data_IF_325783721514
#
_entry.id   IF_325783721514
#
_cell.length_a   1.000
_cell.length_b   1.000
_cell.length_c   1.000
_cell.angle_alpha   90.00
_cell.angle_beta   90.00
_cell.angle_gamma   90.00
#
_symmetry.space_group_name_H-M   'P 1'
#
loop_
_entity.id
_entity.type
_entity.pdbx_description
1 polymer ?
#
# COMPACT_ATOMS: atom_id res chain seq x y z
N UNK A 1 -12.95 -7.81 -36.61
CA UNK A 1 -12.89 -8.38 -35.91
C UNK A 1 -13.41 -8.49 -34.57
N UNK A 2 -15.10 -9.00 -34.53
CA UNK A 2 -15.03 -8.43 -33.11
C UNK A 2 -14.67 -9.69 -32.28
N UNK A 3 -14.23 -9.45 -31.06
CA UNK A 3 -14.22 -9.71 -30.13
C UNK A 3 -14.83 -10.51 -29.51
N UNK A 4 -15.39 -12.03 -29.71
CA UNK A 4 -16.12 -12.43 -28.83
C UNK A 4 -15.59 -12.42 -27.43
N UNK A 5 -16.44 -12.31 -26.17
CA UNK A 5 -15.80 -12.05 -24.93
C UNK A 5 -16.71 -13.00 -24.12
N UNK A 6 -16.28 -14.23 -24.00
CA UNK A 6 -17.96 -15.45 -23.63
C UNK A 6 -17.89 -14.91 -22.13
N UNK A 7 -18.65 -14.43 -21.42
CA UNK A 7 -18.91 -13.98 -19.89
C UNK A 7 -18.80 -15.08 -18.91
N UNK A 8 -18.85 -16.04 -19.59
CA UNK A 8 -18.98 -17.37 -18.53
C UNK A 8 -17.22 -18.07 -18.63
N UNK A 9 -16.53 -17.42 -19.23
CA UNK A 9 -15.39 -18.23 -18.75
C UNK A 9 -14.62 -17.31 -17.88
N UNK A 10 -14.01 -17.47 -16.71
CA UNK A 10 -13.52 -16.78 -15.69
C UNK A 10 -12.35 -15.94 -16.21
N UNK A 11 -12.50 -14.56 -15.94
CA UNK A 11 -10.64 -14.07 -16.51
C UNK A 11 -9.73 -14.60 -16.53
N UNK A 12 -8.43 -14.73 -17.10
CA UNK A 12 -7.14 -15.42 -16.53
C UNK A 12 -6.44 -14.54 -15.50
N UNK A 13 -6.38 -16.16 -14.35
CA UNK A 13 -5.59 -15.23 -13.26
C UNK A 13 -4.64 -14.03 -13.76
N UNK A 14 -4.72 -13.14 -13.08
CA UNK A 14 -3.79 -12.25 -13.76
C UNK A 14 -1.78 -12.24 -13.26
N UNK A 15 -1.32 -12.31 -14.14
CA UNK A 15 -0.28 -12.86 -13.57
C UNK A 15 0.82 -12.36 -12.22
N UNK A 16 1.34 -13.48 -11.96
CA UNK A 16 1.71 -13.41 -10.84
C UNK A 16 3.31 -12.18 -11.19
N UNK A 17 3.62 -12.49 -11.70
CA UNK A 17 4.85 -11.62 -12.67
C UNK A 17 5.07 -11.05 -13.75
N UNK A 18 5.04 -9.54 -13.88
CA UNK A 18 5.04 -9.14 -15.33
C UNK A 18 6.27 -8.23 -15.72
N UNK A 19 6.65 -8.52 -16.96
CA UNK A 19 7.96 -7.63 -16.92
C UNK A 19 8.05 -6.47 -18.96
N UNK A 20 8.62 -5.49 -18.27
CA UNK A 20 8.13 -4.41 -19.52
C UNK A 20 8.84 -5.14 -21.08
N UNK A 21 8.16 -4.53 -21.53
CA UNK A 21 8.64 -4.96 -23.24
C UNK A 21 10.13 -4.92 -23.52
N UNK A 22 10.49 -3.83 -22.71
CA UNK A 22 11.60 -3.60 -22.94
C UNK A 22 12.93 -3.88 -22.22
N UNK A 23 11.96 -4.97 -21.33
CA UNK A 23 13.13 -5.75 -19.99
C UNK A 23 13.85 -5.18 -19.24
N UNK A 24 13.26 -3.83 -18.59
CA UNK A 24 14.52 -3.25 -17.57
C UNK A 24 13.20 -3.32 -16.29
N UNK A 25 11.91 -3.26 -16.34
CA UNK A 25 11.05 -3.37 -15.24
C UNK A 25 10.07 -4.65 -15.12
N UNK A 26 10.65 -4.85 -14.00
CA UNK A 26 9.87 -6.73 -13.55
C UNK A 26 9.02 -6.13 -12.40
N UNK A 27 7.55 -6.39 -12.30
CA UNK A 27 6.49 -6.43 -11.33
C UNK A 27 5.94 -7.41 -10.80
N UNK A 28 6.19 -8.19 -9.44
CA UNK A 28 5.86 -9.18 -9.00
C UNK A 28 4.85 -8.72 -7.51
N UNK A 29 3.91 -9.48 -8.04
CA UNK A 29 2.76 -9.57 -6.94
C UNK A 29 2.95 -10.15 -6.13
N UNK A 30 2.71 -9.40 -4.52
CA UNK A 30 3.16 -10.10 -3.39
C UNK A 30 1.51 -10.13 -2.37
N UNK A 31 1.05 -11.82 -2.70
CA UNK A 31 -0.24 -11.76 -2.24
C UNK A 31 -0.27 -12.21 -0.94
N UNK A 32 0.42 -12.00 -0.27
CA UNK A 32 0.56 -12.41 1.45
C UNK A 32 0.40 -10.49 1.95
N UNK A 33 0.74 -10.10 1.34
CA UNK A 33 0.59 -8.22 1.93
C UNK A 33 -0.59 -7.25 0.96
N UNK A 34 -0.57 -7.67 -0.65
CA UNK A 34 -1.45 -7.38 -1.15
C UNK A 34 -0.94 -6.21 -1.83
N UNK A 35 0.57 -6.36 -2.34
CA UNK A 35 1.73 -5.57 -2.33
C UNK A 35 2.34 -5.96 -3.79
N UNK A 36 3.27 -5.05 -4.52
CA UNK A 36 3.96 -5.12 -5.59
C UNK A 36 5.28 -4.92 -5.61
N UNK A 37 5.93 -5.95 -5.68
CA UNK A 37 7.61 -5.41 -5.48
C UNK A 37 7.90 -5.61 -7.16
N UNK A 38 8.45 -4.47 -7.04
CA UNK A 38 9.37 -3.73 -8.48
C UNK A 38 10.82 -3.91 -8.31
N UNK A 39 11.52 -4.27 -9.67
CA UNK A 39 12.65 -4.28 -9.98
C UNK A 39 13.35 -3.93 -11.17
N UNK A 40 13.64 -2.52 -11.29
CA UNK A 40 14.23 -1.93 -12.26
C UNK A 40 16.08 -2.54 -12.63
N UNK A 41 16.19 -2.98 -13.46
CA UNK A 41 17.62 -3.30 -14.18
C UNK A 41 17.54 -2.40 -15.39
N UNK A 42 18.80 -1.78 -14.94
CA UNK A 42 19.54 -0.54 -15.74
C UNK A 42 21.37 -0.87 -16.24
N UNK A 43 21.67 -2.32 -15.74
CA UNK A 43 23.15 -2.86 -15.88
C UNK A 43 23.47 -2.70 -17.02
N UNK A 44 22.72 -2.54 -18.24
CA UNK A 44 23.60 -2.71 -19.69
C UNK A 44 23.55 -0.72 -20.09
N UNK A 45 22.82 0.02 -19.53
CA UNK A 45 22.85 1.60 -18.94
C UNK A 45 24.15 2.13 -18.74
N UNK A 46 24.72 3.01 -19.94
CA UNK A 46 26.10 3.57 -19.41
C UNK A 46 26.06 5.25 -19.99
N UNK A 47 26.93 6.21 -18.73
CA UNK A 47 26.45 5.38 -17.12
C UNK A 47 25.38 4.72 -16.87
N UNK A 48 25.39 3.76 -16.20
CA UNK A 48 24.27 3.22 -15.11
C UNK A 48 23.90 4.16 -14.02
N UNK A 49 22.49 4.63 -14.03
CA UNK A 49 21.98 5.48 -13.07
C UNK A 49 22.44 5.75 -11.80
N UNK A 50 22.42 6.11 -10.89
CA UNK A 50 22.45 6.28 -9.59
C UNK A 50 21.58 6.14 -8.70
N UNK A 51 20.48 6.35 -9.49
CA UNK A 51 18.65 6.00 -8.48
C UNK A 51 17.66 6.13 -9.95
N UNK A 52 16.88 5.05 -9.40
CA UNK A 52 15.49 4.90 -9.91
C UNK A 52 14.08 5.50 -9.05
N UNK A 53 13.45 5.87 -10.09
CA UNK A 53 12.26 6.20 -9.61
C UNK A 53 11.26 6.19 -9.91
N UNK A 54 10.45 5.37 -8.95
CA UNK A 54 8.89 4.40 -9.65
C UNK A 54 8.27 4.97 -9.29
N UNK A 55 6.80 4.82 -10.36
CA UNK A 55 6.09 5.53 -10.66
C UNK A 55 4.94 4.46 -10.75
N UNK A 56 4.01 4.82 -10.31
CA UNK A 56 2.37 3.97 -10.26
C UNK A 56 1.58 4.92 -11.22
N UNK A 57 0.61 4.15 -12.35
CA UNK A 57 -0.55 4.56 -12.71
C UNK A 57 -1.84 4.23 -12.71
N UNK A 58 -2.37 4.68 -11.90
CA UNK A 58 -3.61 3.89 -11.76
C UNK A 58 -4.82 3.83 -12.90
N UNK A 59 -5.68 3.10 -12.76
CA UNK A 59 -6.82 2.81 -13.92
C UNK A 59 -7.31 4.02 -14.56
N UNK A 60 -7.36 4.69 -13.60
CA UNK A 60 -8.38 6.36 -13.42
C UNK A 60 -7.30 6.96 -14.30
N UNK A 61 -6.05 6.59 -14.50
CA UNK A 61 -5.13 8.06 -14.83
C UNK A 61 -4.39 8.62 -14.15
N UNK A 62 -4.87 8.05 -12.41
CA UNK A 62 -3.83 8.76 -11.61
C UNK A 62 -2.64 8.32 -11.24
N UNK A 63 -1.45 9.77 -11.35
CA UNK A 63 -0.19 9.21 -11.13
C UNK A 63 0.17 9.39 -9.44
N UNK A 64 0.69 7.86 -9.37
CA UNK A 64 1.48 8.20 -7.85
C UNK A 64 2.96 7.81 -8.06
N UNK A 65 3.73 8.08 -6.85
CA UNK A 65 4.81 8.27 -6.79
C UNK A 65 4.84 6.93 -5.73
N UNK A 66 5.68 5.96 -5.83
CA UNK A 66 5.59 4.49 -4.89
C UNK A 66 6.30 4.82 -3.97
N UNK A 67 5.77 4.75 -2.75
CA UNK A 67 6.27 5.08 -1.50
C UNK A 67 7.82 4.22 -1.46
N UNK A 68 8.93 4.41 -0.77
CA UNK A 68 10.42 4.69 -0.51
C UNK A 68 10.91 4.12 -2.00
N UNK A 69 10.39 4.51 -3.03
CA UNK A 69 10.63 4.39 -4.48
C UNK A 69 10.70 5.55 -5.21
N UNK A 70 10.50 6.62 -4.79
CA UNK A 70 10.61 8.37 -5.57
C UNK A 70 12.37 8.33 -5.55
N UNK A 71 13.21 7.85 -4.88
CA UNK A 71 14.44 8.04 -5.02
C UNK A 71 15.28 6.93 -4.58
N UNK A 72 15.44 5.80 -4.91
CA UNK A 72 15.82 4.77 -4.73
C UNK A 72 17.23 4.48 -4.98
N UNK A 73 18.12 4.02 -4.23
CA UNK A 73 19.61 3.85 -4.69
C UNK A 73 19.92 2.36 -5.81
N UNK A 74 20.63 2.78 -6.74
CA UNK A 74 20.68 1.97 -7.78
C UNK A 74 22.24 1.83 -8.49
N UNK A 75 22.85 1.18 -7.20
CA UNK A 75 24.47 0.60 -7.35
C UNK A 75 24.08 -0.63 -8.19
N UNK A 76 24.95 0.35 -9.52
CA UNK A 76 25.60 -1.23 -10.29
C UNK A 76 24.51 -1.00 -11.36
N UNK A 77 23.23 0.03 -11.46
CA UNK A 77 21.82 0.24 -12.47
C UNK A 77 20.94 -0.64 -11.80
N UNK A 78 20.78 -1.46 -10.81
CA UNK A 78 19.74 -1.93 -10.47
C UNK A 78 18.97 -1.35 -9.41
N UNK A 79 17.51 -1.19 -8.89
CA UNK A 79 17.25 -1.06 -8.07
C UNK A 79 15.82 -1.66 -8.02
N UNK A 80 15.23 -1.27 -6.20
CA UNK A 80 14.35 -2.10 -6.05
C UNK A 80 12.92 -1.03 -4.89
N UNK A 81 12.21 -1.50 -5.46
CA UNK A 81 10.98 -1.01 -4.56
C UNK A 81 10.19 -1.62 -4.53
N UNK A 82 8.85 -1.27 -3.44
CA UNK A 82 7.78 -2.18 -3.32
C UNK A 82 6.44 -1.19 -2.67
N UNK A 83 5.76 -1.71 -3.76
CA UNK A 83 4.26 -0.93 -3.38
C UNK A 83 3.22 -1.27 -3.13
N UNK A 84 3.04 -1.07 -1.68
CA UNK A 84 1.82 -1.55 -0.78
C UNK A 84 0.67 -0.44 -1.06
N UNK A 85 0.48 0.67 -1.87
CA UNK A 85 -0.29 1.32 -2.27
C UNK A 85 -1.38 0.87 -2.93
N UNK A 86 -0.81 -0.40 -3.85
CA UNK A 86 -1.33 -0.77 -5.70
C UNK A 86 -2.74 -0.45 -5.14
N UNK A 87 -3.80 0.21 -5.50
CA UNK A 87 -5.34 -0.22 -5.93
C UNK A 87 -5.53 -1.49 -5.89
N UNK A 88 -6.71 -1.90 -4.83
CA UNK A 88 -7.05 -3.17 -5.27
C UNK A 88 -7.98 -3.94 -6.71
N UNK A 89 -7.96 -4.97 -7.18
CA UNK A 89 -9.14 -5.40 -8.10
C UNK A 89 -9.10 -4.23 -9.43
N UNK A 90 -8.01 -3.35 -9.49
CA UNK A 90 -8.03 -2.64 -10.63
C UNK A 90 -6.47 -2.73 -11.26
N UNK A 91 -5.98 -3.11 -12.48
CA UNK A 91 -5.11 -2.97 -12.90
C UNK A 91 -4.48 -1.45 -12.98
N UNK A 92 -3.42 -1.94 -12.86
CA UNK A 92 -2.33 -0.33 -12.35
C UNK A 92 -1.02 -0.70 -13.24
N UNK A 93 -0.66 0.50 -14.08
CA UNK A 93 0.63 0.32 -14.52
C UNK A 93 2.02 0.95 -14.03
N UNK A 94 3.09 0.40 -14.08
CA UNK A 94 4.56 1.01 -13.29
C UNK A 94 5.46 1.08 -14.37
N UNK A 95 6.04 2.43 -13.95
CA UNK A 95 7.02 3.31 -14.63
C UNK A 95 8.37 3.25 -13.83
N UNK A 96 9.38 2.82 -14.44
CA UNK A 96 10.81 3.47 -14.13
C UNK A 96 11.48 4.32 -14.35
N UNK A 97 12.41 5.27 -13.84
CA UNK A 97 12.51 6.48 -14.44
C UNK A 97 14.15 5.98 -13.83
N UNK A 98 15.05 6.77 -14.62
CA UNK A 98 16.99 6.20 -14.27
C UNK A 98 16.83 7.76 -13.98
N UNK A 99 17.70 8.08 -12.92
CA UNK A 99 18.24 9.40 -12.16
C UNK A 99 20.01 9.16 -11.90
N UNK A 100 20.23 9.95 -12.94
CA UNK A 100 21.60 10.55 -12.92
C UNK A 100 22.03 10.80 -11.38
N UNK A 101 23.79 11.09 -11.62
CA UNK A 101 24.35 11.30 -10.05
C UNK A 101 24.42 12.63 -10.28
N UNK A 102 23.97 13.42 -11.14
CA UNK A 102 23.63 14.73 -11.05
C UNK A 102 21.83 15.50 -10.34
N UNK A 103 21.05 14.16 -10.44
CA UNK A 103 20.06 13.94 -10.31
C UNK A 103 18.40 14.42 -11.66
N UNK A 104 19.50 14.33 -12.53
CA UNK A 104 18.64 14.19 -13.91
C UNK A 104 18.08 13.76 -14.36
N UNK A 105 16.59 13.50 -14.54
CA UNK A 105 15.87 12.62 -14.84
C UNK A 105 15.66 11.94 -16.32
N UNK A 106 15.81 10.98 -16.53
CA UNK A 106 15.94 10.33 -18.02
C UNK A 106 14.67 10.03 -18.08
N UNK A 107 15.01 9.13 -19.99
CA UNK A 107 13.41 8.49 -20.40
C UNK A 107 13.51 7.37 -19.33
N UNK A 108 11.67 7.36 -19.03
CA UNK A 108 11.34 5.88 -18.32
C UNK A 108 11.54 4.83 -19.22
N UNK A 109 11.51 3.41 -18.31
CA UNK A 109 10.92 2.03 -18.60
C UNK A 109 9.39 2.21 -19.37
N UNK A 110 9.77 1.56 -20.53
CA UNK A 110 8.23 1.24 -20.80
C UNK A 110 7.34 0.69 -19.58
N UNK A 111 5.85 0.88 -20.11
CA UNK A 111 5.28 0.48 -18.43
C UNK A 111 5.26 -0.95 -18.85
N UNK A 112 4.97 -1.81 -17.19
CA UNK A 112 4.66 -2.93 -16.74
C UNK A 112 3.43 -2.64 -16.03
N UNK A 113 2.40 -3.72 -17.04
CA UNK A 113 0.79 -3.63 -15.98
C UNK A 113 0.78 -4.81 -14.81
N UNK A 114 0.04 -4.74 -14.11
CA UNK A 114 -0.23 -5.94 -12.79
C UNK A 114 -1.26 -5.38 -12.19
N UNK A 115 -2.22 -6.35 -12.01
CA UNK A 115 -3.54 -5.86 -10.93
C UNK A 115 -3.10 -7.26 -9.64
N UNK A 116 -3.59 -6.38 -8.46
CA UNK A 116 -3.73 -6.66 -7.20
C UNK A 116 -5.03 -7.48 -6.82
N UNK A 117 -5.19 -8.46 -7.20
CA UNK A 117 -6.77 -9.10 -6.82
C UNK A 117 -7.16 -8.50 -5.02
N UNK A 118 -8.45 -8.31 -5.28
CA UNK A 118 -9.51 -7.82 -4.15
C UNK A 118 -9.34 -9.13 -3.36
N UNK A 119 -9.37 -8.52 -2.36
CA UNK A 119 -9.56 -9.41 -0.92
C UNK A 119 -11.08 -10.61 -0.49
N UNK A 120 -11.01 -11.56 -0.79
CA UNK A 120 -12.04 -12.88 -0.64
C UNK A 120 -12.45 -12.56 0.67
N UNK A 121 -13.83 -13.08 1.08
CA UNK A 121 -14.65 -12.84 2.34
C UNK A 121 -14.42 -13.85 2.85
N UNK A 122 -14.39 -14.52 4.43
CA UNK A 122 -15.10 -12.91 5.29
C UNK A 122 -14.16 -12.09 5.82
N UNK A 123 -12.64 -11.78 5.22
CA UNK A 123 -12.17 -11.32 5.75
C UNK A 123 -11.53 -10.37 4.55
N UNK A 124 -12.41 -9.13 4.11
CA UNK A 124 -12.40 -8.43 3.20
C UNK A 124 -12.05 -7.35 3.07
N UNK A 125 -11.37 -6.33 3.97
CA UNK A 125 -10.67 -5.50 4.40
C UNK A 125 -9.03 -5.58 4.42
N UNK A 126 -8.52 -4.89 3.82
CA UNK A 126 -7.27 -4.83 4.03
C UNK A 126 -6.38 -3.10 4.63
N UNK A 127 -6.04 -3.64 6.11
CA UNK A 127 -5.76 -2.41 6.75
C UNK A 127 -3.60 -2.99 7.01
N UNK A 128 -3.42 -1.30 5.96
CA UNK A 128 -2.46 -1.31 5.88
C UNK A 128 -1.24 -0.60 6.33
N UNK A 129 0.53 -0.86 7.06
CA UNK A 129 0.62 0.13 7.60
C UNK A 129 1.39 1.05 6.66
N UNK A 130 1.48 1.82 6.27
CA UNK A 130 2.46 2.51 5.25
C UNK A 130 3.60 2.40 5.51
N UNK A 131 4.11 3.03 6.71
CA UNK A 131 5.12 2.93 7.43
C UNK A 131 6.14 1.22 7.58
N UNK A 132 4.91 0.32 8.04
CA UNK A 132 5.75 -1.29 8.43
C UNK A 132 4.73 -2.26 7.21
N UNK A 133 5.26 -2.24 5.78
CA UNK A 133 4.20 -2.94 5.45
C UNK A 133 3.89 -4.38 5.89
N UNK A 134 4.81 -5.01 6.51
CA UNK A 134 4.91 -6.43 7.03
C UNK A 134 3.93 -6.58 7.75
N UNK A 135 3.13 -5.30 8.75
CA UNK A 135 2.24 -5.27 9.91
C UNK A 135 1.13 -5.59 8.96
N UNK A 136 0.83 -5.19 7.34
CA UNK A 136 -0.40 -5.33 6.84
C UNK A 136 -1.27 -6.46 7.10
N UNK A 137 -2.51 -6.25 7.65
CA UNK A 137 -3.23 -7.72 7.68
C UNK A 137 -4.79 -7.57 6.99
N UNK A 138 -5.27 -8.76 6.88
CA UNK A 138 -6.63 -8.28 6.28
C UNK A 138 -7.66 -8.63 7.55
N UNK A 139 -8.76 -8.25 7.18
CA UNK A 139 -9.51 -7.94 8.36
C UNK A 139 -11.26 -7.79 8.52
N UNK A 140 -12.29 -8.29 9.28
CA UNK A 140 -13.42 -8.72 8.98
C UNK A 140 -13.73 -7.59 9.68
N UNK A 141 -14.57 -6.00 9.09
CA UNK A 141 -15.25 -4.86 9.12
C UNK A 141 -16.72 -5.37 9.40
N UNK A 142 -17.25 -5.68 10.43
CA UNK A 142 -18.79 -6.08 11.33
C UNK A 142 -19.77 -5.24 10.93
N UNK A 143 -19.12 -3.89 11.18
CA UNK A 143 -20.28 -2.40 10.95
C UNK A 143 -19.10 -1.48 9.83
N UNK A 144 -20.00 -1.02 9.02
CA UNK A 144 -19.16 0.34 8.48
C UNK A 144 -19.81 1.43 8.84
N UNK A 145 -18.51 2.08 9.97
CA UNK A 145 -19.56 2.90 10.24
C UNK A 145 -20.29 4.71 9.54
N UNK A 146 -20.72 5.27 10.20
CA UNK A 146 -21.46 6.11 9.69
C UNK A 146 -19.96 7.41 9.27
N UNK A 147 -20.14 7.86 8.15
CA UNK A 147 -19.06 9.23 8.09
C UNK A 147 -19.81 10.05 8.45
N UNK A 148 -19.21 10.98 9.15
CA UNK A 148 -19.17 12.68 9.92
C UNK A 148 -18.00 13.32 9.21
N UNK A 149 -18.61 14.29 8.10
CA UNK A 149 -17.63 15.51 7.51
C UNK A 149 -18.00 16.38 8.53
N UNK A 150 -16.90 17.03 8.92
CA UNK A 150 -16.93 18.85 9.59
C UNK A 150 -16.91 20.02 8.87
N UNK A 151 -17.65 21.10 8.98
CA UNK A 151 -17.16 21.98 8.44
C UNK A 151 -17.09 23.25 9.00
N UNK A 152 -16.10 24.34 8.32
CA UNK A 152 -15.95 25.79 9.54
C UNK A 152 -17.32 26.69 8.39
N UNK A 153 -18.53 26.74 9.59
CA UNK A 153 -19.22 27.77 8.66
C UNK A 153 -18.86 29.10 9.66
N UNK A 154 -19.50 30.43 8.65
CA UNK A 154 -19.46 31.58 9.67
C UNK A 154 -21.33 32.43 8.89
N UNK A 155 -21.94 32.98 10.05
CA UNK A 155 -22.41 33.75 9.47
C UNK A 155 -23.06 34.81 9.92
N UNK A 156 -23.46 35.45 8.88
CA UNK A 156 -23.40 36.87 8.87
C UNK A 156 -25.27 37.17 8.87
N UNK A 157 -25.51 38.14 9.89
CA UNK A 157 -26.70 38.33 9.85
C UNK A 157 -26.81 40.02 9.58
N UNK A 158 -27.58 40.09 7.77
CA UNK A 158 -27.49 41.64 7.40
C UNK A 158 -29.00 42.74 7.98
N UNK A 159 -28.45 43.39 8.28
CA UNK A 159 -29.48 44.33 8.88
C UNK A 159 -30.42 44.29 7.66
N UNK A 160 -31.73 44.26 8.04
CA UNK A 160 -32.78 44.25 7.34
C UNK A 160 -33.27 43.23 6.04
N UNK A 161 -32.44 42.09 6.42
CA UNK A 161 -32.50 40.52 5.72
C UNK A 161 -33.42 40.18 6.88
N UNK A 162 -34.29 39.46 6.43
CA UNK A 162 -35.35 37.86 6.96
C UNK A 162 -34.60 36.93 7.55
N UNK A 163 -33.54 36.71 6.28
CA UNK A 163 -32.39 35.86 6.21
C UNK A 163 -30.84 35.82 6.43
N UNK A 164 -30.32 34.86 7.26
CA UNK A 164 -28.73 35.78 7.52
C UNK A 164 -28.16 34.87 5.58
N UNK A 165 -26.76 35.51 5.67
CA UNK A 165 -25.83 34.96 4.85
C UNK A 165 -25.03 33.93 5.36
N UNK A 166 -24.94 32.91 4.88
CA UNK A 166 -23.96 31.77 5.46
C UNK A 166 -22.69 31.52 4.52
N UNK A 167 -21.31 31.46 4.80
CA UNK A 167 -20.80 31.80 4.65
C UNK A 167 -19.76 29.69 5.24
N UNK A 168 -19.54 29.00 4.05
CA UNK A 168 -18.38 27.61 4.29
C UNK A 168 -17.44 27.59 4.11
N UNK A 169 -16.58 27.31 4.55
CA UNK A 169 -15.22 27.31 4.10
C UNK A 169 -15.34 25.46 3.65
N UNK A 170 -13.90 24.70 3.49
CA UNK A 170 -13.93 23.57 2.70
C UNK A 170 -14.29 22.94 3.87
N UNK A 171 -14.75 21.58 3.53
CA UNK A 171 -15.26 20.88 4.53
C UNK A 171 -14.25 19.83 5.03
N UNK A 172 -14.12 19.39 6.09
CA UNK A 172 -12.94 17.90 6.37
C UNK A 172 -12.98 16.80 5.81
N UNK A 173 -12.40 16.31 5.63
CA UNK A 173 -12.25 14.67 5.68
C UNK A 173 -13.16 13.92 6.76
N UNK A 174 -13.77 12.92 6.47
CA UNK A 174 -14.12 12.13 7.51
C UNK A 174 -13.76 11.44 8.40
N UNK A 175 -14.63 11.93 9.58
CA UNK A 175 -14.27 10.70 10.85
C UNK A 175 -15.67 9.92 11.30
N UNK A 176 -14.49 8.44 11.37
CA UNK A 176 -15.47 7.17 11.59
C UNK A 176 -15.16 5.88 12.57
N UNK A 177 -15.85 5.65 13.36
CA UNK A 177 -15.54 4.46 14.35
C UNK A 177 -15.71 3.13 13.68
N UNK A 178 -14.70 2.82 13.20
CA UNK A 178 -14.58 1.05 12.42
C UNK A 178 -14.68 0.27 13.60
N UNK A 179 -15.60 -0.77 13.84
CA UNK A 179 -16.00 -2.06 14.21
C UNK A 179 -14.85 -3.51 13.49
N UNK A 180 -14.21 -4.31 14.17
CA UNK A 180 -13.13 -4.85 13.85
C UNK A 180 -13.77 -6.15 14.21
N UNK A 181 -13.05 -7.47 14.00
CA UNK A 181 -13.48 -8.95 14.84
C UNK A 181 -11.87 -9.42 14.08
N UNK A 182 -11.27 -10.05 15.33
CA UNK A 182 -10.36 -10.84 14.72
C UNK A 182 -10.30 -12.11 15.88
N UNK A 183 -10.49 -13.10 15.26
CA UNK A 183 -10.77 -14.43 15.51
C UNK A 183 -9.92 -14.99 16.32
N UNK A 184 -8.45 -15.42 16.29
CA UNK A 184 -7.65 -15.86 16.84
C UNK A 184 -6.42 -14.57 17.75
N UNK A 185 -5.82 -15.14 18.44
CA UNK A 185 -4.87 -14.66 19.80
C UNK A 185 -3.84 -13.88 18.81
N UNK A 186 -2.99 -14.78 17.87
CA UNK A 186 -2.27 -14.11 16.54
C UNK A 186 -2.75 -13.13 16.01
N UNK A 187 -3.91 -12.92 15.03
CA UNK A 187 -5.18 -11.91 15.32
C UNK A 187 -5.15 -10.50 15.36
N UNK A 188 -5.32 -10.79 16.72
CA UNK A 188 -5.45 -9.97 17.97
C UNK A 188 -4.00 -8.87 18.19
N UNK A 189 -2.27 -9.78 18.17
CA UNK A 189 -1.78 -9.18 18.37
C UNK A 189 -0.71 -8.69 17.11
N UNK A 190 -1.33 -9.33 16.24
CA UNK A 190 -1.40 -8.45 15.02
C UNK A 190 -1.69 -6.68 14.51
N UNK A 191 -3.32 -7.24 15.31
CA UNK A 191 -4.02 -6.08 14.48
C UNK A 191 -3.75 -4.84 16.00
N UNK A 192 -3.42 -5.16 17.01
CA UNK A 192 -2.88 -4.22 17.94
C UNK A 192 -1.58 -3.80 17.83
N UNK A 193 -1.25 -4.81 17.08
CA UNK A 193 0.48 -4.03 16.95
C UNK A 193 0.53 -3.03 15.56
N UNK A 194 -0.17 -3.38 14.65
CA UNK A 194 -0.77 -2.48 13.61
C UNK A 194 -1.42 -1.03 13.78
N UNK A 195 -1.99 -1.76 14.70
CA UNK A 195 -2.91 -0.08 15.06
C UNK A 195 -2.11 0.77 16.35
N UNK A 196 -1.04 0.19 17.03
CA UNK A 196 -0.20 0.86 18.09
C UNK A 196 1.04 1.36 17.57
N UNK A 197 1.18 1.17 16.23
CA UNK A 197 2.53 1.62 15.26
C UNK A 197 2.25 3.25 15.80
N UNK A 198 1.27 3.74 16.00
CA UNK A 198 1.26 5.23 15.82
C UNK A 198 1.11 6.02 14.39
N UNK A 199 1.01 5.25 13.55
CA UNK A 199 1.35 5.82 12.53
C UNK A 199 0.16 5.58 11.53
N UNK A 200 0.09 6.59 10.20
CA UNK A 200 -1.40 6.32 9.30
C UNK A 200 -1.54 4.89 8.60
N UNK A 201 -3.14 4.25 8.76
CA UNK A 201 -3.22 3.39 8.14
C UNK A 201 -3.76 3.41 6.50
N UNK A 202 -3.32 2.45 5.51
CA UNK A 202 -3.99 2.26 4.50
C UNK A 202 -5.42 1.10 4.63
N UNK A 203 -6.74 1.94 4.57
CA UNK A 203 -7.75 1.19 4.81
C UNK A 203 -8.10 0.52 2.89
N UNK A 204 -8.22 -0.26 2.23
CA UNK A 204 -8.64 -0.66 1.08
C UNK A 204 -9.38 -1.40 1.17
N UNK A 205 -10.93 -1.48 0.34
CA UNK A 205 -12.49 -2.11 0.17
C UNK A 205 -12.09 -2.76 -1.03
N UNK A 206 -13.21 -3.50 -1.21
CA UNK A 206 -13.78 -3.90 -2.56
C UNK A 206 -14.29 -3.08 -3.38
N UNK A 207 -14.12 -2.80 -4.42
CA UNK A 207 -14.93 -1.85 -5.31
C UNK A 207 -16.28 -1.91 -5.13
N UNK A 208 -16.96 -3.27 -4.83
CA UNK A 208 -18.25 -3.36 -4.32
C UNK A 208 -18.75 -3.02 -2.77
N UNK A 209 -18.40 -2.18 -2.41
CA UNK A 209 -18.58 -1.66 -0.77
C UNK A 209 -18.93 0.28 -1.59
N UNK A 210 -18.42 0.61 -2.76
CA UNK A 210 -18.95 1.64 -3.16
C UNK A 210 -18.04 2.61 -2.38
N UNK A 211 -16.85 2.18 -1.61
CA UNK A 211 -15.92 3.00 -0.75
C UNK A 211 -14.63 3.28 -1.31
N UNK A 212 -13.69 4.59 -1.45
CA UNK A 212 -12.61 4.44 -2.02
C UNK A 212 -11.58 4.58 -0.65
N UNK A 213 -9.98 3.97 -1.66
CA UNK A 213 -9.49 3.79 -0.55
C UNK A 213 -8.52 4.98 0.15
N UNK A 214 -9.00 4.72 1.59
CA UNK A 214 -8.75 5.96 2.48
C UNK A 214 -7.32 5.25 3.35
N UNK A 215 -6.57 6.89 3.78
CA UNK A 215 -5.46 6.80 4.67
C UNK A 215 -6.44 6.99 6.19
N UNK A 216 -6.29 6.73 7.10
CA UNK A 216 -6.72 6.57 8.54
C UNK A 216 -5.55 7.36 9.31
N UNK A 217 -6.12 7.51 10.04
CA UNK A 217 -4.99 7.92 11.82
C UNK A 217 -6.17 7.63 12.82
N UNK A 218 -5.71 5.87 13.07
CA UNK A 218 -6.36 5.44 14.31
C UNK A 218 -6.17 6.45 15.55
N UNK A 219 -7.59 6.25 16.42
CA UNK A 219 -7.72 7.11 17.76
C UNK A 219 -7.07 6.10 18.60
N UNK A 220 -8.01 6.10 20.09
CA UNK A 220 -8.29 5.23 20.92
C UNK A 220 -8.84 3.86 20.69
N UNK A 221 -7.98 2.96 20.69
CA UNK A 221 -8.38 1.69 20.53
C UNK A 221 -8.82 1.47 21.66
N UNK A 222 -10.55 0.54 21.52
CA UNK A 222 -10.97 0.02 22.64
C UNK A 222 -11.02 -1.95 21.88
N UNK A 223 -10.39 -2.47 23.15
CA UNK A 223 -11.04 -4.45 22.85
C UNK A 223 -11.73 -4.75 23.69
N UNK A 224 -12.73 -5.86 23.47
CA UNK A 224 -13.86 -6.66 23.73
C UNK A 224 -13.68 -8.01 23.60
N UNK A 225 -14.01 -8.50 24.53
CA UNK A 225 -13.81 -9.83 24.90
C UNK A 225 -15.31 -10.28 24.85
N UNK A 226 -16.17 -10.66 23.66
CA UNK A 226 -17.92 -11.03 23.40
C UNK A 226 -17.94 -12.53 24.04
N UNK A 227 -17.29 -13.06 24.22
CA UNK A 227 -17.32 -14.21 25.07
C UNK A 227 -16.83 -15.20 26.10
N UNK A 228 -17.14 -16.29 26.39
CA UNK A 228 -15.98 -16.89 28.21
C UNK A 228 -14.51 -16.13 28.33
N UNK A 229 -13.77 -16.82 29.21
CA UNK A 229 -12.62 -16.41 29.43
C UNK A 229 -11.16 -16.97 28.66
N UNK A 230 -11.57 -18.27 27.64
CA UNK A 230 -11.13 -19.08 26.83
C UNK A 230 -11.73 -18.61 25.41
N UNK A 231 -12.79 -17.90 24.63
CA UNK A 231 -12.60 -18.01 23.73
C UNK A 231 -11.26 -16.66 23.20
N UNK A 232 -11.18 -17.22 21.90
CA UNK A 232 -10.01 -16.22 21.36
C UNK A 232 -10.30 -15.13 20.72
N UNK A 233 -11.98 -15.10 20.24
CA UNK A 233 -12.45 -13.44 19.28
C UNK A 233 -12.57 -12.60 20.45
N UNK A 234 -11.81 -11.46 19.71
CA UNK A 234 -12.04 -10.24 19.91
C UNK A 234 -12.62 -8.92 19.17
N UNK A 235 -13.74 -8.61 19.62
CA UNK A 235 -14.00 -7.33 18.71
C UNK A 235 -13.33 -5.68 19.07
N UNK A 236 -13.05 -5.00 18.44
CA UNK A 236 -12.15 -3.64 18.32
C UNK A 236 -13.23 -2.38 17.37
N UNK A 237 -13.03 -1.22 18.67
CA UNK A 237 -13.12 -0.43 18.40
C UNK A 237 -12.74 0.88 18.30
N UNK A 238 -12.49 1.28 16.47
CA UNK A 238 -11.12 1.98 16.66
C UNK A 238 -11.93 3.40 15.85
N UNK A 239 -11.56 4.75 16.57
CA UNK A 239 -12.18 5.78 15.78
C UNK A 239 -11.18 5.90 15.07
N UNK A 240 -11.14 6.40 13.99
CA UNK A 240 -10.61 7.06 12.92
C UNK A 240 -10.60 8.28 12.21
N UNK A 241 -9.89 8.96 11.83
CA UNK A 241 -9.76 10.38 11.16
C UNK A 241 -8.83 9.84 9.62
N UNK A 242 -9.93 10.12 8.89
CA UNK A 242 -9.48 10.59 7.21
C UNK A 242 -8.23 11.37 7.15
N UNK A 243 -7.55 11.44 6.07
CA UNK A 243 -6.24 12.41 6.22
C UNK A 243 -5.57 12.11 4.72
N UNK A 244 -5.12 13.37 3.95
CA UNK A 244 -4.46 13.30 2.55
C UNK A 244 -3.54 11.86 2.60
N UNK A 245 -3.11 11.20 1.87
CA UNK A 245 -1.64 10.76 1.21
C UNK A 245 -0.66 11.03 2.08
N UNK A 246 0.02 10.78 2.95
CA UNK A 246 1.04 11.07 3.32
C UNK A 246 2.11 11.19 2.48
N UNK A 247 2.77 12.47 2.40
CA UNK A 247 4.26 12.80 1.28
C UNK A 247 5.25 11.29 1.28
N UNK A 248 5.38 11.15 -0.13
CA UNK A 248 6.58 9.75 -0.13
C UNK A 248 8.10 10.26 -0.03
N UNK A 249 8.20 11.66 0.52
CA UNK A 249 9.82 12.09 0.22
C UNK A 249 10.40 11.68 1.16
N UNK A 250 11.42 11.09 1.09
CA UNK A 250 13.02 10.75 2.30
C UNK A 250 11.77 9.35 3.03
N UNK A 251 10.67 8.91 2.73
CA UNK A 251 10.64 7.76 3.07
C UNK A 251 11.52 6.30 2.80
N UNK A 252 11.92 5.79 3.83
CA UNK A 252 13.03 4.66 3.68
C UNK A 252 12.42 3.22 2.99
N UNK A 253 12.80 2.51 1.87
CA UNK A 253 12.61 1.32 1.47
C UNK A 253 11.94 0.29 2.66
N UNK A 254 11.05 -0.32 2.70
CA UNK A 254 10.71 -1.05 3.35
C UNK A 254 9.89 -2.03 2.54
N UNK A 255 10.34 -3.24 2.24
CA UNK A 255 9.77 -4.68 1.64
C UNK A 255 9.82 -5.77 2.74
N UNK A 256 8.58 -6.21 2.89
CA UNK A 256 7.82 -7.18 3.92
C UNK A 256 8.84 -8.69 4.34
N UNK A 257 9.16 -9.11 5.17
CA UNK A 257 10.31 -10.04 5.25
C UNK A 257 11.56 -10.26 4.93
N UNK A 258 12.12 -8.70 4.66
CA UNK A 258 13.50 -8.19 3.67
C UNK A 258 14.26 -6.99 4.72
N UNK A 259 14.05 -7.29 5.64
CA UNK A 259 14.41 -6.65 6.82
C UNK A 259 15.57 -7.30 7.00
N UNK A 260 17.08 -6.00 7.59
CA UNK A 260 18.41 -7.34 8.16
C UNK A 260 17.77 -7.51 9.43
N UNK A 261 16.47 -7.74 10.16
CA UNK A 261 16.11 -8.76 11.17
C UNK A 261 15.95 -9.70 10.63
N UNK A 262 14.99 -9.98 9.46
CA UNK A 262 14.56 -10.97 8.63
C UNK A 262 15.90 -11.94 8.16
N UNK A 263 17.03 -11.24 7.62
CA UNK A 263 18.11 -11.99 7.19
C UNK A 263 18.86 -12.44 8.19
N UNK A 264 19.10 -11.70 9.44
CA UNK A 264 19.23 -12.59 10.64
C UNK A 264 19.04 -13.37 11.03
N UNK A 265 18.09 -13.82 10.78
CA UNK A 265 17.22 -15.47 11.30
C UNK A 265 17.78 -16.70 10.16
N UNK A 266 18.08 -16.60 9.20
CA UNK A 266 18.08 -17.65 8.48
C UNK A 266 20.25 -17.62 8.38
N UNK A 267 20.56 -16.50 8.29
CA UNK A 267 21.77 -16.65 8.26
C UNK A 267 22.01 -15.44 9.69
N UNK A 268 22.87 -16.18 11.08
CA UNK A 268 23.47 -15.77 12.37
C UNK A 268 24.59 -14.82 11.82
N UNK A 269 25.36 -15.58 11.05
CA UNK A 269 26.36 -14.77 10.87
C UNK A 269 26.51 -14.53 9.46
N UNK A 270 27.76 -13.73 9.50
CA UNK A 270 28.63 -12.94 8.03
C UNK A 270 28.87 -14.13 7.35
N UNK A 271 29.69 -15.10 8.07
CA UNK A 271 30.14 -16.47 7.33
C UNK A 271 29.01 -17.60 6.68
N UNK A 272 28.16 -17.80 7.26
CA UNK A 272 27.07 -18.17 6.49
C UNK A 272 26.22 -17.68 5.44
N UNK A 273 26.17 -16.63 5.70
CA UNK A 273 26.36 -15.58 3.75
C UNK A 273 26.62 -15.63 3.32
N UNK A 274 28.17 -16.03 3.53
CA UNK A 274 28.86 -15.91 1.97
C UNK A 274 29.13 -17.07 1.95
N UNK A 275 28.89 -17.96 2.52
CA UNK A 275 28.93 -19.60 2.13
C UNK A 275 27.72 -20.17 1.42
N UNK A 276 26.66 -19.64 0.83
CA UNK A 276 25.77 -19.35 0.37
C UNK A 276 25.94 -18.93 -1.47
N UNK A 277 26.96 -18.09 -1.37
CA UNK A 277 27.08 -17.40 -3.09
C UNK A 277 26.57 -16.07 -3.26
N UNK A 278 25.41 -16.28 -2.28
CA UNK A 278 24.43 -15.13 -2.64
C UNK A 278 24.99 -13.56 -2.77
N UNK A 279 24.99 -12.95 -3.96
CA UNK A 279 25.22 -11.94 -3.70
C UNK A 279 24.28 -10.94 -2.97
N UNK A 280 24.60 -9.74 -2.58
CA UNK A 280 23.53 -8.85 -1.74
C UNK A 280 22.31 -8.22 -2.49
N UNK A 281 22.93 -8.30 -4.10
CA UNK A 281 21.31 -8.40 -5.13
C UNK A 281 20.34 -9.28 -4.91
N UNK A 282 20.93 -10.79 -4.95
CA UNK A 282 20.73 -11.92 -4.45
C UNK A 282 19.27 -11.90 -3.40
N UNK A 283 20.03 -11.25 -2.12
CA UNK A 283 19.02 -11.23 -0.72
C UNK A 283 18.14 -10.01 -0.75
N UNK A 284 18.56 -9.18 -1.59
CA UNK A 284 17.47 -8.21 -1.82
C UNK A 284 16.37 -8.37 -2.46
N UNK A 285 16.84 -9.12 -3.82
CA UNK A 285 15.33 -9.42 -4.89
C UNK A 285 14.78 -10.76 -5.13
N UNK A 286 15.31 -11.55 -3.37
CA UNK A 286 14.57 -12.97 -3.55
C UNK A 286 15.11 -13.98 -4.30
N UNK A 287 16.50 -13.97 -5.06
CA UNK A 287 17.08 -14.77 -5.59
C UNK A 287 17.16 -16.49 -4.56
N UNK A 288 16.77 -17.63 -5.09
CA UNK A 288 17.07 -18.58 -4.64
C UNK A 288 18.18 -19.07 -4.56
#
# INVERSE_FOLDING_TARGET
MAIVINPSIPPPAPPVEAVSPDGILTARRDDAYAGVYLIADYTAASPPPARVRFVRVGADGTVAEVRGGDAAWAPGGMAVAYDHEAPLGAASVWFAYPVDASGMIGAPSQGVALAVPEPDAPQDVWLKSITEPGLSMRVLVLAWPQMEYGERQERFDVLGASAPVMRVDAWSLPTSTVTIETATLDERLALRSLLTTGTTVLAQTRAEYGREDTYWVPGKITETMPGDAGDPHRTWEVPVTAVDRPPTIDTPLRIPGRSYADSAVPWPTYADRTATGQTYHAVTTGGG
#
